data_IF_609564535075
#
_entry.id   IF_609564535075
#
_cell.length_a   1.000
_cell.length_b   1.000
_cell.length_c   1.000
_cell.angle_alpha   90.00
_cell.angle_beta   90.00
_cell.angle_gamma   90.00
#
_symmetry.space_group_name_H-M   'P 1'
#
loop_
_entity.id
_entity.type
_entity.pdbx_description
1 polymer ?
#
# COMPACT_ATOMS: atom_id res chain seq x y z
N UNK A 1 -5.31 15.01 4.21
CA UNK A 1 -5.68 16.27 3.25
C UNK A 1 -3.99 16.29 2.94
N UNK A 2 -3.85 16.25 1.38
CA UNK A 2 -2.63 17.15 1.07
C UNK A 2 -2.98 18.67 1.63
N UNK A 3 -1.84 19.79 1.09
CA UNK A 3 -1.82 21.31 1.88
C UNK A 3 -2.65 21.71 0.95
N UNK A 4 -3.12 21.76 0.01
CA UNK A 4 -4.46 21.90 -1.19
C UNK A 4 -5.66 21.92 -0.60
N UNK A 5 -6.30 20.67 0.46
CA UNK A 5 -7.26 19.93 1.24
C UNK A 5 -7.37 19.18 0.10
N UNK A 6 -6.61 18.54 -0.88
CA UNK A 6 -7.26 17.12 -1.62
C UNK A 6 -7.08 15.70 -0.71
N UNK A 7 -8.08 14.49 -0.91
CA UNK A 7 -7.76 13.85 -0.19
C UNK A 7 -6.58 12.91 -0.33
N UNK A 8 -5.95 12.51 0.90
CA UNK A 8 -5.16 12.03 0.77
C UNK A 8 -4.90 10.69 0.34
N UNK A 9 -5.89 9.69 0.04
CA UNK A 9 -5.84 8.62 -0.35
C UNK A 9 -5.75 8.21 -1.71
N UNK A 10 -5.32 6.95 -1.81
CA UNK A 10 -4.58 6.68 -3.54
C UNK A 10 -4.82 4.38 -3.22
N UNK A 11 -4.83 4.30 -4.35
CA UNK A 11 -5.07 2.88 -4.43
C UNK A 11 -3.87 2.32 -4.03
N UNK A 12 -3.54 1.86 -2.58
CA UNK A 12 -2.16 1.49 -2.44
C UNK A 12 -1.85 0.30 -2.93
N UNK A 13 -0.56 -0.19 -3.36
CA UNK A 13 -0.36 -1.96 -3.59
C UNK A 13 -0.31 -2.44 -2.56
N UNK A 14 -1.26 -3.67 -2.36
CA UNK A 14 -0.89 -4.50 -1.37
C UNK A 14 0.22 -5.36 -1.16
N UNK A 15 0.95 -5.77 -1.94
CA UNK A 15 1.53 -6.70 -2.38
C UNK A 15 2.41 -6.34 -3.28
N UNK A 16 3.93 -6.89 -4.15
CA UNK A 16 5.01 -6.83 -4.58
C UNK A 16 5.63 -7.99 -5.33
N UNK A 17 5.67 -8.94 -6.63
CA UNK A 17 6.23 -9.79 -7.09
C UNK A 17 7.61 -8.90 -7.29
N UNK A 18 8.38 -9.54 -6.50
CA UNK A 18 9.94 -9.15 -7.42
C UNK A 18 10.87 -10.60 -7.45
N UNK A 19 11.72 -10.53 -8.29
CA UNK A 19 12.84 -11.25 -8.48
C UNK A 19 14.29 -10.70 -8.15
N UNK A 20 14.79 -11.83 -7.64
CA UNK A 20 16.56 -11.28 -7.16
C UNK A 20 17.12 -11.17 -8.51
N UNK A 21 18.10 -10.30 -8.17
CA UNK A 21 18.84 -10.08 -8.92
C UNK A 21 20.14 -10.28 -9.37
N UNK A 22 20.13 -11.64 -8.09
CA UNK A 22 21.43 -12.93 -8.31
C UNK A 22 20.79 -14.33 -8.40
N UNK A 23 19.18 -14.03 -9.18
CA UNK A 23 19.10 -15.17 -9.08
C UNK A 23 19.57 -16.33 -10.54
N UNK A 24 19.97 -17.66 -10.27
CA UNK A 24 20.32 -18.03 -11.62
C UNK A 24 19.25 -18.30 -12.47
N UNK A 25 17.73 -18.13 -12.21
CA UNK A 25 16.58 -18.51 -13.41
C UNK A 25 16.32 -17.24 -13.71
N UNK A 26 16.57 -16.21 -14.04
CA UNK A 26 16.03 -14.87 -14.37
C UNK A 26 14.79 -15.02 -15.12
N UNK A 27 14.87 -15.82 -16.32
CA UNK A 27 13.92 -16.09 -17.26
C UNK A 27 12.47 -17.13 -16.29
N UNK A 28 12.76 -17.56 -15.66
CA UNK A 28 11.81 -18.70 -15.07
C UNK A 28 10.95 -17.99 -14.18
N UNK A 29 12.02 -16.92 -13.34
CA UNK A 29 11.08 -16.21 -12.51
C UNK A 29 10.25 -14.81 -12.81
N UNK A 30 10.48 -14.39 -14.65
CA UNK A 30 9.88 -13.48 -15.38
C UNK A 30 9.00 -14.30 -15.54
N UNK A 31 8.77 -15.45 -16.19
CA UNK A 31 7.64 -16.08 -16.77
C UNK A 31 6.91 -16.43 -15.57
N UNK A 32 7.31 -16.91 -13.95
CA UNK A 32 6.10 -16.96 -13.20
C UNK A 32 5.76 -16.56 -12.44
N UNK A 33 6.46 -14.70 -12.27
CA UNK A 33 5.48 -13.81 -12.15
C UNK A 33 4.32 -13.21 -13.25
N UNK A 34 4.71 -13.71 -14.56
CA UNK A 34 3.88 -12.98 -15.32
C UNK A 34 2.79 -14.29 -15.55
N UNK A 35 2.66 -15.43 -15.10
CA UNK A 35 1.72 -16.23 -14.64
C UNK A 35 1.18 -15.71 -13.98
N UNK A 36 1.77 -15.39 -12.65
CA UNK A 36 1.05 -15.27 -11.16
C UNK A 36 -0.07 -13.76 -12.14
N UNK A 37 0.21 -12.93 -12.35
CA UNK A 37 -0.36 -11.52 -12.92
C UNK A 37 -1.37 -11.38 -14.32
N UNK A 38 -1.24 -12.41 -15.07
CA UNK A 38 -1.72 -12.40 -16.56
C UNK A 38 -1.96 -13.52 -16.94
N UNK A 39 -2.59 -14.49 -15.97
CA UNK A 39 -2.87 -16.16 -16.40
C UNK A 39 -4.18 -16.44 -16.02
N UNK A 40 -5.37 -16.35 -16.97
CA UNK A 40 -6.79 -16.11 -16.17
C UNK A 40 -7.05 -17.98 -15.36
N UNK A 41 -6.74 -18.86 -15.71
CA UNK A 41 -6.88 -19.93 -14.56
C UNK A 41 -6.43 -19.50 -13.23
N UNK A 42 -4.81 -18.62 -12.83
CA UNK A 42 -4.05 -18.28 -11.97
C UNK A 42 -4.73 -17.08 -11.44
N UNK A 43 -5.55 -16.38 -12.12
CA UNK A 43 -6.36 -15.57 -11.94
C UNK A 43 -7.67 -15.81 -10.98
N UNK A 44 -8.66 -16.60 -11.80
CA UNK A 44 -9.29 -17.68 -11.11
C UNK A 44 -9.16 -17.88 -10.06
N UNK A 45 -7.81 -19.01 -9.87
CA UNK A 45 -7.68 -19.56 -8.37
C UNK A 45 -7.40 -18.75 -7.99
N UNK A 46 -6.64 -17.44 -7.98
CA UNK A 46 -6.05 -16.55 -6.93
C UNK A 46 -7.48 -15.55 -5.88
N UNK A 47 -8.18 -15.17 -7.15
CA UNK A 47 -9.40 -14.55 -7.07
C UNK A 47 -8.70 -12.67 -6.46
N UNK A 48 -9.27 -12.47 -5.25
CA UNK A 48 -8.68 -11.09 -4.64
C UNK A 48 -7.93 -11.78 -3.29
N UNK A 49 -7.30 -13.09 -2.66
CA UNK A 49 -6.19 -13.53 -1.87
C UNK A 49 -5.18 -12.31 -1.66
N UNK A 50 -4.46 -11.81 -2.71
CA UNK A 50 -3.46 -10.54 -2.48
C UNK A 50 -4.32 -9.30 -3.14
N UNK A 51 -5.52 -9.02 -3.14
CA UNK A 51 -5.94 -7.89 -3.16
C UNK A 51 -6.62 -8.16 -4.62
N UNK A 52 -7.33 -6.96 -5.10
CA UNK A 52 -8.15 -6.71 -6.86
C UNK A 52 -6.93 -6.77 -7.72
N UNK A 53 -6.89 -8.05 -8.64
CA UNK A 53 -6.16 -8.08 -9.22
C UNK A 53 -5.37 -6.42 -10.42
N UNK A 54 -4.86 -6.60 -10.69
CA UNK A 54 -4.30 -5.50 -11.32
C UNK A 54 -4.31 -5.04 -12.47
N UNK A 55 -4.09 -6.34 -13.25
CA UNK A 55 -4.40 -6.29 -14.62
C UNK A 55 -6.18 -6.55 -14.80
N UNK A 56 -6.35 -5.33 -15.63
CA UNK A 56 -7.49 -5.55 -16.18
C UNK A 56 -8.57 -6.34 -16.71
N UNK A 57 -7.58 -7.17 -17.48
CA UNK A 57 -8.11 -8.40 -18.34
C UNK A 57 -8.28 -9.75 -17.18
N UNK A 58 -8.05 -9.72 -16.44
CA UNK A 58 -7.67 -10.68 -14.97
C UNK A 58 -8.77 -10.01 -14.37
N UNK A 59 -8.89 -8.73 -14.21
CA UNK A 59 -9.73 -8.21 -12.81
C UNK A 59 -10.89 -8.48 -13.42
N UNK A 60 -11.87 -7.90 -14.83
CA UNK A 60 -12.56 -8.16 -15.71
C UNK A 60 -13.33 -9.79 -15.81
N UNK A 61 -12.46 -10.68 -15.27
CA UNK A 61 -12.57 -12.29 -15.64
C UNK A 61 -13.19 -12.16 -13.52
N UNK A 62 -12.36 -11.87 -13.01
CA UNK A 62 -12.50 -12.09 -11.30
C UNK A 62 -13.61 -11.38 -10.40
N UNK A 63 -13.29 -9.95 -10.70
CA UNK A 63 -14.41 -9.42 -9.72
C UNK A 63 -15.94 -9.51 -9.90
N UNK A 64 -16.52 -10.44 -11.20
CA UNK A 64 -17.92 -10.92 -11.34
C UNK A 64 -18.27 -12.01 -10.35
N UNK A 65 -17.40 -12.86 -9.77
CA UNK A 65 -16.81 -14.02 -9.40
C UNK A 65 -16.76 -13.69 -7.36
N UNK A 66 -16.60 -12.47 -7.16
CA UNK A 66 -16.10 -12.17 -5.92
C UNK A 66 -17.80 -11.90 -4.84
N UNK A 67 -17.22 -12.90 -3.94
CA UNK A 67 -18.42 -13.06 -2.55
C UNK A 67 -17.73 -12.33 -1.28
N UNK A 68 -18.98 -11.99 -0.67
CA UNK A 68 -18.69 -11.68 0.73
C UNK A 68 -17.40 -10.59 0.95
N UNK A 69 -16.40 -11.06 1.54
CA UNK A 69 -15.63 -9.67 1.75
C UNK A 69 -15.02 -9.06 0.93
N UNK A 70 -14.59 -10.01 -0.05
CA UNK A 70 -13.70 -9.61 -1.32
C UNK A 70 -14.87 -9.22 -2.19
N UNK A 71 -16.17 -8.69 -2.07
CA UNK A 71 -17.39 -8.02 -3.11
C UNK A 71 -17.12 -6.79 -2.53
N UNK A 72 -17.18 -6.66 -1.05
CA UNK A 72 -17.65 -5.42 -0.17
C UNK A 72 -16.40 -4.48 -0.55
N UNK A 73 -15.16 -4.99 -0.60
CA UNK A 73 -13.92 -4.36 -0.39
C UNK A 73 -13.87 -3.83 -2.19
N UNK A 74 -14.48 -4.44 -3.30
CA UNK A 74 -14.22 -4.13 -4.76
C UNK A 74 -15.39 -3.32 -5.04
N UNK A 75 -16.82 -3.12 -4.23
CA UNK A 75 -17.42 -1.97 -4.85
C UNK A 75 -17.25 -1.09 -4.12
N UNK A 76 -16.75 -0.79 -2.82
CA UNK A 76 -15.45 0.21 -2.25
C UNK A 76 -14.94 0.62 -3.16
N UNK A 77 -14.11 -0.21 -3.59
CA UNK A 77 -13.23 0.78 -4.40
C UNK A 77 -13.56 1.42 -5.66
N UNK A 78 -14.53 0.68 -5.88
CA UNK A 78 -14.85 1.27 -7.35
C UNK A 78 -15.84 2.89 -7.42
N UNK A 79 -16.12 3.08 -5.62
CA UNK A 79 -16.25 4.31 -5.76
C UNK A 79 -15.55 5.38 -5.50
N UNK A 80 -13.96 5.07 -5.64
CA UNK A 80 -12.82 5.95 -5.90
C UNK A 80 -12.26 5.66 -7.61
N UNK A 81 -12.65 4.88 -8.16
CA UNK A 81 -11.53 4.74 -9.56
C UNK A 81 -11.92 6.31 -10.49
N UNK A 82 -10.87 6.72 -11.23
CA UNK A 82 -10.43 7.89 -11.65
C UNK A 82 -10.52 9.58 -10.48
N UNK A 83 -10.65 9.17 -9.78
CA UNK A 83 -10.88 10.13 -8.53
C UNK A 83 -9.60 10.01 -8.22
N UNK A 84 -8.17 9.18 -7.67
CA UNK A 84 -7.68 9.53 -6.74
C UNK A 84 -6.31 9.95 -7.41
N UNK A 85 -5.59 10.30 -6.73
CA UNK A 85 -3.97 10.32 -7.14
C UNK A 85 -3.14 8.96 -6.98
N UNK A 86 -2.62 9.13 -8.16
CA UNK A 86 -1.33 8.07 -7.89
C UNK A 86 -0.69 7.84 -6.86
N UNK A 87 -0.14 7.06 -6.14
CA UNK A 87 0.12 6.17 -4.86
C UNK A 87 1.62 7.55 -4.85
N UNK A 88 2.07 7.62 -3.76
CA UNK A 88 3.46 8.55 -3.70
C UNK A 88 4.47 7.67 -4.23
N UNK A 89 5.95 8.10 -4.31
CA UNK A 89 6.92 7.60 -4.40
C UNK A 89 7.35 6.76 -2.60
N UNK A 90 8.32 5.68 -3.57
CA UNK A 90 8.63 4.97 -2.52
C UNK A 90 8.74 5.66 -1.29
N UNK A 91 9.12 6.03 0.12
CA UNK A 91 9.40 6.41 1.27
C UNK A 91 11.09 6.66 1.58
N UNK A 92 11.29 7.65 1.70
CA UNK A 92 12.67 7.61 2.25
C UNK A 92 13.68 7.00 2.87
N UNK A 93 14.98 6.76 3.05
CA UNK A 93 15.52 5.83 3.90
C UNK A 93 14.63 7.18 5.40
N UNK A 94 15.38 6.10 6.35
CA UNK A 94 14.50 6.47 7.52
C UNK A 94 13.26 6.98 7.67
N UNK A 95 12.09 6.19 7.34
CA UNK A 95 10.60 6.55 7.36
C UNK A 95 10.24 5.51 8.10
N UNK A 96 10.74 4.17 8.15
CA UNK A 96 10.46 2.99 9.44
C UNK A 96 10.52 3.70 10.83
N UNK A 97 11.91 4.14 11.07
CA UNK A 97 12.26 4.73 12.06
C UNK A 97 10.93 5.55 12.70
N UNK A 98 10.57 6.64 11.58
CA UNK A 98 9.44 7.66 11.86
C UNK A 98 8.06 7.29 12.45
N UNK A 99 7.78 5.64 11.93
CA UNK A 99 6.60 4.91 12.43
C UNK A 99 6.72 4.60 13.78
N UNK A 100 7.53 4.39 14.14
CA UNK A 100 8.22 3.91 15.59
C UNK A 100 8.07 5.07 16.52
N UNK A 101 8.50 6.29 15.85
CA UNK A 101 8.59 7.78 16.49
C UNK A 101 6.81 8.14 17.00
N UNK A 102 6.09 8.18 15.80
CA UNK A 102 5.14 8.53 16.11
C UNK A 102 4.14 7.61 16.86
N UNK A 103 3.85 5.84 16.66
CA UNK A 103 4.14 5.59 17.89
C UNK A 103 3.90 5.50 19.52
N UNK A 104 5.22 5.93 19.61
CA UNK A 104 5.80 6.01 20.83
C UNK A 104 4.96 7.91 21.38
N UNK A 105 5.15 9.11 20.69
CA UNK A 105 4.28 9.71 20.95
C UNK A 105 2.80 9.67 20.94
N UNK A 106 2.52 9.52 20.02
CA UNK A 106 0.47 8.89 20.31
C UNK A 106 0.24 7.91 21.50
N UNK A 107 0.93 6.95 21.62
CA UNK A 107 0.96 6.75 23.38
C UNK A 107 1.17 7.90 24.48
N UNK A 108 2.05 8.66 24.10
CA UNK A 108 2.35 9.37 25.11
C UNK A 108 1.15 10.85 25.16
N UNK A 109 0.37 11.24 24.18
CA UNK A 109 -0.52 12.08 24.33
C UNK A 109 -1.84 10.94 25.00
N UNK A 110 -2.35 9.42 24.65
CA UNK A 110 -3.15 8.83 24.87
C UNK A 110 -3.29 8.62 26.03
N UNK A 111 -2.30 8.39 26.69
CA UNK A 111 -1.94 8.52 28.20
C UNK A 111 -1.69 9.83 29.09
N UNK A 112 -2.37 10.86 28.70
CA UNK A 112 -2.42 12.37 28.73
C UNK A 112 -0.96 13.24 29.35
N UNK A 113 0.33 12.36 28.65
CA UNK A 113 1.34 12.75 29.05
C UNK A 113 2.09 13.72 28.31
N UNK A 114 1.75 14.07 27.52
CA UNK A 114 2.32 15.64 26.69
C UNK A 114 0.58 15.65 26.19
N UNK A 115 0.57 17.54 25.46
CA UNK A 115 -0.51 17.31 24.82
C UNK A 115 -0.13 17.26 23.08
N UNK A 116 -1.54 17.18 22.17
CA UNK A 116 -1.09 16.98 20.55
C UNK A 116 -0.18 17.82 20.42
N UNK A 117 -0.13 18.96 20.96
CA UNK A 117 0.56 20.14 20.00
C UNK A 117 2.47 19.56 20.57
N UNK A 118 2.72 19.25 21.66
CA UNK A 118 3.88 19.26 21.91
C UNK A 118 4.78 17.80 21.62
N UNK A 119 4.10 16.76 21.08
CA UNK A 119 4.14 15.44 20.72
C UNK A 119 4.28 15.97 18.96
N UNK A 120 3.19 16.58 18.41
CA UNK A 120 3.53 16.94 17.37
C UNK A 120 4.85 17.83 16.92
N UNK A 121 5.62 18.68 17.40
CA UNK A 121 6.92 19.42 17.86
C UNK A 121 7.81 18.36 18.03
N UNK A 122 7.92 17.46 19.24
CA UNK A 122 8.56 16.54 19.05
C UNK A 122 9.18 15.73 17.94
N UNK A 123 7.64 15.06 17.31
CA UNK A 123 8.12 14.29 16.17
C UNK A 123 8.70 15.02 14.95
N UNK A 124 8.42 16.13 14.70
CA UNK A 124 8.73 17.08 13.82
C UNK A 124 10.13 16.87 13.94
N UNK A 125 10.77 17.18 15.18
CA UNK A 125 11.97 17.95 15.37
C UNK A 125 12.93 16.36 14.98
N UNK A 126 12.31 15.23 15.71
CA UNK A 126 12.92 14.01 15.28
C UNK A 126 12.71 13.01 13.83
N UNK A 127 11.87 13.44 13.25
CA UNK A 127 11.13 13.43 11.58
C UNK A 127 13.04 14.42 10.73
N UNK A 128 13.02 15.38 11.31
CA UNK A 128 13.74 16.42 10.42
C UNK A 128 15.41 15.59 10.89
N UNK A 129 15.75 14.73 11.69
CA UNK A 129 16.82 14.17 12.10
C UNK A 129 17.07 12.87 11.12
N UNK A 130 15.74 11.95 10.87
CA UNK A 130 16.27 10.85 10.85
C UNK A 130 16.01 10.98 9.11
N UNK A 131 15.24 11.57 8.43
CA UNK A 131 15.04 11.71 7.30
C UNK A 131 16.72 12.48 6.43
N UNK A 132 17.46 12.85 6.91
CA UNK A 132 18.70 13.29 6.24
C UNK A 132 20.02 11.89 6.38
N UNK A 133 19.36 10.90 6.60
CA UNK A 133 20.18 9.85 6.81
C UNK A 133 20.46 9.15 5.34
#
# INVERSE_FOLDING_TARGET
>A
MGEDGTPGQYFKPSMFFGASAKTAHPKQAAQFIDFLLNDKKAGAILGATRGIPANDAIRQDVLPKLEGFDQVVSTYQKQFEGKLKDPPPAPPKGDASLQSTFSRDYDQVSYERLSPRQAAENYITEAKAELRQ
#
